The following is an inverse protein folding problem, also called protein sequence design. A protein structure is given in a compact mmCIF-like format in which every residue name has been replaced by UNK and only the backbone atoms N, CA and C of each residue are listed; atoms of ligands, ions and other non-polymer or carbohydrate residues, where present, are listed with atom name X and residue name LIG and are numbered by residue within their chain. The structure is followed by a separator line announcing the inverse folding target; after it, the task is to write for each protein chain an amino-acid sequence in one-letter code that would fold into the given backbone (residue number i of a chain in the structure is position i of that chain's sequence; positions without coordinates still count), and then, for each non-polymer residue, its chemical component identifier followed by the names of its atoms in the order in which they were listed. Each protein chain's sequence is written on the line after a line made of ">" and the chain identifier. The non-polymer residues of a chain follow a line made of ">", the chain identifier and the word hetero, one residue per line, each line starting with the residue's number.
data_IF_236303371369
#
_entry.id   IF_236303371369
#
_cell.length_a   1.000
_cell.length_b   1.000
_cell.length_c   1.000
_cell.angle_alpha   90.00
_cell.angle_beta   90.00
_cell.angle_gamma   90.00
#
_symmetry.space_group_name_H-M   'P 1'
#
loop_
_entity.id
_entity.type
_entity.pdbx_description
1 polymer ?
#
# COMPACT_ATOMS: atom_id res chain seq x y z
N UNK A 1 1.97 14.45 58.10
CA UNK A 1 1.83 13.28 57.40
C UNK A 1 1.83 13.04 56.40
N UNK A 2 1.61 14.09 55.42
CA UNK A 2 1.84 14.54 53.81
C UNK A 2 2.88 14.91 53.35
N UNK A 3 4.21 14.79 54.11
CA UNK A 3 5.21 15.68 53.24
C UNK A 3 6.49 14.78 53.29
N UNK A 4 6.52 13.56 53.34
CA UNK A 4 7.35 12.58 53.77
C UNK A 4 7.21 11.43 52.23
N UNK A 5 5.92 11.54 51.82
CA UNK A 5 5.21 10.35 50.44
C UNK A 5 6.27 10.98 49.22
N UNK A 6 5.71 12.62 49.39
CA UNK A 6 6.21 13.69 47.90
C UNK A 6 7.71 13.66 47.14
N UNK A 7 7.71 13.43 48.42
CA UNK A 7 9.81 13.75 48.39
C UNK A 7 10.18 12.04 47.56
N UNK A 8 9.86 10.56 48.11
CA UNK A 8 10.27 9.71 47.66
C UNK A 8 9.85 9.43 46.24
N UNK A 9 8.53 10.17 45.94
CA UNK A 9 7.96 10.09 44.05
C UNK A 9 8.61 10.87 43.50
N UNK A 10 9.07 12.10 43.91
CA UNK A 10 10.38 13.23 43.14
C UNK A 10 11.41 12.59 42.58
N UNK A 11 12.38 11.66 44.00
CA UNK A 11 13.15 11.15 43.84
C UNK A 11 13.55 9.96 43.18
N UNK A 12 12.16 9.13 43.07
CA UNK A 12 11.91 8.49 42.20
C UNK A 12 11.75 8.63 40.35
N UNK A 13 11.33 9.71 40.39
CA UNK A 13 11.08 10.52 39.18
C UNK A 13 12.41 10.72 38.56
N UNK A 14 13.18 11.12 39.05
CA UNK A 14 14.47 12.13 38.82
C UNK A 14 15.13 10.72 38.47
N UNK A 15 15.48 9.85 39.21
CA UNK A 15 15.99 8.36 39.11
C UNK A 15 16.13 7.70 37.79
N UNK A 16 14.46 7.78 37.55
CA UNK A 16 14.09 7.22 36.32
C UNK A 16 14.42 7.80 35.17
N UNK A 17 14.46 9.01 35.18
CA UNK A 17 14.90 10.02 33.90
C UNK A 17 16.37 10.27 33.66
N UNK A 18 17.09 10.09 34.92
CA UNK A 18 18.48 9.70 34.56
C UNK A 18 19.23 8.40 34.28
N UNK A 19 18.11 7.26 34.25
CA UNK A 19 18.59 6.00 33.67
C UNK A 19 18.15 5.97 32.47
N UNK A 20 16.83 6.56 31.90
CA UNK A 20 16.56 7.05 30.73
C UNK A 20 17.28 7.73 29.20
N UNK A 21 17.91 8.58 30.45
CA UNK A 21 19.07 9.60 29.53
C UNK A 21 20.38 8.42 29.49
N UNK A 22 20.95 7.97 30.06
CA UNK A 22 21.89 7.13 30.01
C UNK A 22 21.36 5.79 28.79
N UNK A 23 20.86 5.10 28.73
CA UNK A 23 19.78 4.66 28.00
C UNK A 23 19.90 5.19 26.57
N UNK A 24 19.01 6.09 26.52
CA UNK A 24 19.73 7.17 25.22
C UNK A 24 21.03 7.52 24.59
N UNK A 25 21.56 7.61 25.41
CA UNK A 25 23.08 8.20 24.90
C UNK A 25 23.64 6.14 24.59
N UNK A 26 23.77 5.35 24.97
CA UNK A 26 24.06 4.63 24.67
C UNK A 26 23.59 3.58 23.61
N UNK A 27 21.78 3.63 23.01
CA UNK A 27 21.12 3.24 22.16
C UNK A 27 21.79 4.06 20.81
N UNK A 28 22.12 5.53 20.88
CA UNK A 28 22.70 6.13 19.88
C UNK A 28 24.19 5.95 19.80
N UNK A 29 25.03 5.69 20.45
CA UNK A 29 26.37 4.88 20.76
C UNK A 29 26.57 3.81 19.51
N UNK A 30 25.53 2.66 19.79
CA UNK A 30 25.14 1.36 19.25
C UNK A 30 24.36 1.89 17.66
N UNK A 31 23.57 2.58 17.50
CA UNK A 31 23.18 3.00 15.69
C UNK A 31 24.12 3.46 15.29
N UNK A 32 25.23 4.45 15.97
CA UNK A 32 26.16 4.94 15.16
C UNK A 32 27.34 4.02 14.99
N UNK A 33 27.28 2.95 15.70
CA UNK A 33 28.29 1.38 14.97
C UNK A 33 27.53 0.86 14.56
N UNK A 34 26.54 0.85 14.23
CA UNK A 34 25.85 -0.05 13.40
C UNK A 34 25.88 -1.57 14.24
N UNK A 35 25.71 -1.90 15.40
CA UNK A 35 25.67 -2.62 16.19
C UNK A 35 24.08 -3.33 16.47
N UNK A 36 23.39 -3.63 15.52
CA UNK A 36 22.10 -3.39 15.34
C UNK A 36 20.86 -4.36 16.19
N UNK A 37 21.50 -5.69 16.42
CA UNK A 37 21.60 -6.76 17.40
C UNK A 37 21.41 -5.91 18.69
N UNK A 38 22.53 -5.27 19.22
CA UNK A 38 22.50 -4.88 20.71
C UNK A 38 21.73 -3.76 20.93
N UNK A 39 21.35 -2.88 19.91
CA UNK A 39 20.20 -1.98 19.59
C UNK A 39 18.55 -2.64 20.43
N UNK A 40 18.31 -3.46 19.09
CA UNK A 40 17.11 -3.99 19.14
C UNK A 40 17.14 -5.31 20.51
N UNK A 41 17.66 -5.66 21.08
CA UNK A 41 18.47 -6.39 22.38
C UNK A 41 17.81 -5.11 23.74
N UNK A 42 17.76 -4.02 23.49
CA UNK A 42 17.80 -2.78 24.73
C UNK A 42 16.14 -2.79 24.59
N UNK A 43 15.91 -2.13 23.20
CA UNK A 43 14.77 -1.67 22.56
C UNK A 43 13.63 -3.07 23.46
N UNK A 44 13.90 -3.94 22.82
CA UNK A 44 13.14 -5.24 23.19
C UNK A 44 13.08 -5.46 24.44
N UNK A 45 13.73 -5.19 25.46
CA UNK A 45 13.94 -5.31 27.09
C UNK A 45 13.19 -4.18 27.60
N UNK A 46 13.10 -3.03 26.56
CA UNK A 46 11.92 -1.87 27.36
C UNK A 46 10.49 -1.76 26.72
N UNK A 47 9.91 -3.09 26.06
CA UNK A 47 8.74 -2.66 25.39
C UNK A 47 7.78 -3.65 26.43
N UNK A 48 7.88 -3.87 27.89
CA UNK A 48 7.58 -4.07 28.63
C UNK A 48 6.13 -3.58 28.92
N UNK A 49 5.96 -2.32 28.50
CA UNK A 49 4.92 -1.61 28.73
C UNK A 49 3.90 -2.61 28.31
N UNK A 50 2.32 -3.12 29.34
CA UNK A 50 1.42 -3.58 28.83
C UNK A 50 0.80 -2.70 28.17
N UNK A 51 -0.16 -3.63 27.12
CA UNK A 51 -0.52 -1.96 25.96
C UNK A 51 -1.64 -1.55 26.59
N UNK A 52 -2.23 -0.34 26.43
CA UNK A 52 -3.45 0.44 26.95
C UNK A 52 -4.62 -0.38 27.11
N UNK A 53 -5.44 -0.75 27.87
CA UNK A 53 -6.77 -1.18 27.91
C UNK A 53 -7.82 -0.44 26.93
N UNK A 54 -8.96 -0.88 26.62
CA UNK A 54 -9.34 0.16 25.24
C UNK A 54 -9.98 1.34 25.77
N UNK A 55 -10.23 1.48 27.26
CA UNK A 55 -10.69 2.89 27.88
C UNK A 55 -9.47 3.90 27.66
N UNK A 56 -8.62 3.18 28.64
CA UNK A 56 -7.42 4.36 28.18
C UNK A 56 -7.52 4.87 26.52
N UNK A 57 -6.99 3.95 25.69
CA UNK A 57 -6.81 4.34 24.17
C UNK A 57 -7.85 5.59 24.26
N UNK A 58 -9.23 5.01 24.13
CA UNK A 58 -10.76 6.19 23.75
C UNK A 58 -10.18 7.12 24.72
N UNK A 59 -10.05 7.35 25.86
CA UNK A 59 -9.89 8.54 26.61
C UNK A 59 -8.69 9.59 26.07
N UNK A 60 -7.47 8.80 26.00
CA UNK A 60 -6.33 9.40 25.55
C UNK A 60 -6.50 10.04 24.00
N UNK A 61 -6.81 9.12 23.22
CA UNK A 61 -7.56 9.41 21.99
C UNK A 61 -8.30 10.58 21.61
N UNK A 62 -9.78 10.45 22.91
CA UNK A 62 -10.55 11.38 22.29
C UNK A 62 -10.26 12.92 22.56
N UNK A 63 -8.94 12.87 23.80
CA UNK A 63 -8.65 14.39 24.10
C UNK A 63 -7.92 14.82 23.45
N UNK A 64 -6.65 13.95 22.61
CA UNK A 64 -5.85 14.39 21.93
C UNK A 64 -6.25 14.96 20.68
N UNK A 65 -7.74 14.40 19.94
CA UNK A 65 -8.67 14.74 19.13
C UNK A 65 -8.94 16.05 19.30
N UNK A 66 -9.61 16.20 20.73
CA UNK A 66 -10.92 17.17 21.07
C UNK A 66 -9.73 18.39 21.01
N UNK A 67 -8.20 18.40 21.84
CA UNK A 67 -7.57 19.59 21.58
C UNK A 67 -6.96 19.52 19.81
N UNK A 68 -7.08 19.21 18.96
CA UNK A 68 -6.90 19.37 17.37
C UNK A 68 -7.74 20.04 16.90
N UNK A 69 -8.99 19.45 17.23
CA UNK A 69 -10.54 20.10 16.89
C UNK A 69 -10.84 21.77 17.47
N UNK A 70 -9.94 22.12 18.94
CA UNK A 70 -10.07 23.11 19.14
C UNK A 70 -8.77 23.99 18.83
N UNK A 71 -7.96 23.79 18.21
CA UNK A 71 -7.17 24.82 17.79
C UNK A 71 -6.44 24.45 16.56
N UNK A 72 -6.74 23.48 15.59
CA UNK A 72 -6.71 23.58 14.23
C UNK A 72 -7.97 24.86 13.72
N UNK A 73 -7.61 26.02 13.15
CA UNK A 73 -8.53 26.78 12.56
C UNK A 73 -7.39 27.04 11.15
N UNK A 74 -8.52 26.98 10.08
CA UNK A 74 -8.39 27.70 8.55
C UNK A 74 -7.92 29.26 8.58
N UNK A 75 -6.63 29.72 7.94
CA UNK A 75 -6.07 31.18 8.35
C UNK A 75 -7.45 31.69 6.67
N UNK A 76 -7.39 33.22 6.95
CA UNK A 76 -8.43 33.56 5.77
C UNK A 76 -7.54 33.76 4.90
N UNK A 77 -8.34 33.82 3.41
CA UNK A 77 -7.82 33.62 2.02
C UNK A 77 -6.81 34.68 2.05
N UNK A 78 -5.53 34.94 1.36
CA UNK A 78 -5.07 35.97 1.43
C UNK A 78 -5.09 37.63 0.15
N UNK A 79 -6.46 36.90 -0.26
CA UNK A 79 -6.95 37.96 -1.23
C UNK A 79 -8.03 38.23 -0.42
N UNK A 80 -8.41 38.19 0.97
CA UNK A 80 -9.71 39.45 1.48
C UNK A 80 -9.15 40.89 1.87
N UNK A 81 -10.15 41.22 1.49
CA UNK A 81 -9.89 43.30 1.68
C UNK A 81 -9.80 43.00 2.82
N UNK A 82 -9.06 44.44 3.29
CA UNK A 82 -8.08 44.66 4.95
C UNK A 82 -9.60 44.92 5.55
N UNK A 83 -10.99 45.31 5.01
CA UNK A 83 -12.35 46.22 5.83
C UNK A 83 -12.99 44.51 6.07
N UNK A 84 -13.03 43.58 5.56
CA UNK A 84 -13.75 42.18 6.06
C UNK A 84 -13.23 41.90 7.30
N UNK A 85 -14.26 41.34 8.31
CA UNK A 85 -13.45 40.81 9.39
C UNK A 85 -12.47 39.11 9.02
N UNK A 86 -11.78 38.88 9.93
CA UNK A 86 -10.57 37.65 9.46
C UNK A 86 -11.44 36.41 9.43
N UNK A 87 -12.00 35.88 8.26
CA UNK A 87 -12.60 34.52 8.18
C UNK A 87 -12.09 33.11 9.01
N UNK A 88 -11.98 32.98 10.08
CA UNK A 88 -10.96 32.47 10.95
C UNK A 88 -12.29 31.31 11.54
N UNK A 89 -11.87 30.01 10.35
CA UNK A 89 -13.44 28.79 10.50
C UNK A 89 -12.50 27.82 11.37
N UNK A 90 -12.87 26.97 11.89
CA UNK A 90 -12.47 25.84 12.24
C UNK A 90 -12.05 24.91 11.65
N UNK A 91 -10.88 24.31 11.57
CA UNK A 91 -10.58 23.21 10.42
C UNK A 91 -11.22 21.31 10.49
N UNK A 92 -11.75 21.62 11.81
CA UNK A 92 -12.78 20.31 12.25
C UNK A 92 -13.73 20.42 12.72
N UNK A 93 -14.94 19.89 12.32
CA UNK A 93 -16.27 20.24 13.53
C UNK A 93 -16.74 19.03 13.87
N UNK A 94 -16.87 18.97 14.98
CA UNK A 94 -17.37 17.60 15.56
C UNK A 94 -19.12 17.66 15.39
N UNK A 95 -20.11 17.20 14.96
CA UNK A 95 -21.25 17.09 14.97
C UNK A 95 -22.00 15.95 15.07
N UNK A 96 -23.14 15.41 15.36
CA UNK A 96 -23.94 14.53 15.07
C UNK A 96 -24.53 13.97 14.21
N UNK A 97 -24.28 13.32 13.06
CA UNK A 97 -25.19 12.65 11.93
C UNK A 97 -26.30 11.31 12.24
N UNK A 98 -27.34 11.68 11.69
CA UNK A 98 -28.11 10.48 11.06
C UNK A 98 -27.50 9.81 10.04
N UNK A 99 -26.97 8.56 10.44
CA UNK A 99 -26.79 8.10 9.24
C UNK A 99 -27.47 6.66 8.58
N UNK A 100 -28.61 6.32 9.91
CA UNK A 100 -29.42 5.07 9.67
C UNK A 100 -30.19 5.53 10.43
N UNK A 101 -31.59 5.62 10.02
CA UNK A 101 -32.71 5.41 10.63
C UNK A 101 -32.73 5.36 11.93
N UNK A 102 -32.59 5.90 12.98
CA UNK A 102 -32.74 6.20 14.47
C UNK A 102 -31.19 5.76 15.13
N UNK A 103 -30.26 5.64 14.17
CA UNK A 103 -28.67 6.04 15.04
C UNK A 103 -28.14 7.18 14.46
N UNK A 104 -27.67 8.05 15.59
CA UNK A 104 -27.29 9.25 16.01
C UNK A 104 -25.57 8.50 16.05
N UNK A 105 -24.57 9.00 15.20
CA UNK A 105 -23.28 8.55 15.17
C UNK A 105 -22.51 9.94 15.18
N UNK A 106 -21.46 10.21 16.17
CA UNK A 106 -21.02 11.50 16.43
C UNK A 106 -19.65 11.43 15.09
N UNK A 107 -19.38 12.42 14.53
CA UNK A 107 -18.70 12.27 12.97
C UNK A 107 -17.65 13.64 13.10
N UNK A 108 -16.86 13.50 13.06
CA UNK A 108 -15.87 14.80 12.79
C UNK A 108 -15.73 15.03 11.27
N UNK A 109 -15.76 16.76 10.89
CA UNK A 109 -15.61 16.38 9.42
C UNK A 109 -14.55 17.71 9.42
N UNK A 110 -13.81 17.66 7.88
CA UNK A 110 -12.84 18.54 8.41
C UNK A 110 -13.01 19.46 7.03
N UNK A 111 -12.40 20.44 7.01
CA UNK A 111 -12.83 22.02 5.60
C UNK A 111 -12.81 21.54 4.35
N UNK A 112 -13.84 21.51 3.76
CA UNK A 112 -13.05 21.61 2.35
C UNK A 112 -11.53 21.66 1.61
N UNK A 113 -11.15 23.02 2.24
CA UNK A 113 -9.70 23.38 1.83
C UNK A 113 -8.86 21.89 2.36
N UNK A 114 -9.04 21.83 3.30
CA UNK A 114 -8.16 20.74 4.07
C UNK A 114 -8.06 18.87 2.96
N UNK A 115 -9.60 18.90 2.94
CA UNK A 115 -10.34 17.83 1.96
C UNK A 115 -9.52 18.00 0.39
N UNK A 116 -9.48 19.13 -0.23
CA UNK A 116 -8.73 19.82 -1.64
C UNK A 116 -7.04 19.50 -1.10
N UNK A 117 -6.29 20.21 0.10
CA UNK A 117 -4.99 19.83 0.53
C UNK A 117 -4.79 18.40 0.48
N UNK A 118 -5.77 17.12 0.85
CA UNK A 118 -5.73 15.76 1.56
C UNK A 118 -5.27 15.11 -0.02
N UNK A 119 -6.29 15.47 -1.39
CA UNK A 119 -6.06 15.18 -2.47
C UNK A 119 -4.95 15.29 -3.26
N UNK A 120 -3.92 16.68 -3.35
CA UNK A 120 -3.01 17.00 -3.36
C UNK A 120 -1.19 16.24 -2.45
N UNK A 121 -1.84 15.60 -1.16
CA UNK A 121 -1.01 15.36 -0.15
C UNK A 121 -0.87 13.69 0.02
N UNK A 122 -1.81 12.74 -0.78
CA UNK A 122 -1.30 11.11 0.08
C UNK A 122 -0.23 10.77 0.31
N UNK A 123 0.69 11.54 -0.24
CA UNK A 123 2.83 11.91 0.18
C UNK A 123 3.16 11.65 1.31
N UNK A 124 1.94 12.71 2.46
CA UNK A 124 2.26 13.04 3.62
C UNK A 124 2.11 11.84 4.89
N UNK A 125 1.09 11.03 4.46
CA UNK A 125 0.45 9.93 5.54
C UNK A 125 1.38 8.95 5.44
N UNK A 126 1.96 9.14 6.91
CA UNK A 126 2.62 8.26 7.38
C UNK A 126 1.79 6.72 7.39
N UNK A 127 2.81 5.88 6.83
CA UNK A 127 2.67 4.41 6.33
C UNK A 127 3.43 3.68 7.29
N UNK A 128 3.25 3.20 8.70
CA UNK A 128 4.04 2.55 9.72
C UNK A 128 4.49 1.07 9.21
N UNK A 129 3.96 0.10 7.85
CA UNK A 129 4.54 -1.00 7.69
C UNK A 129 4.61 -0.82 6.26
N UNK A 130 6.20 0.07 6.23
CA UNK A 130 6.46 -0.27 4.66
C UNK A 130 7.30 -1.33 4.43
N UNK A 131 7.67 -1.46 3.18
CA UNK A 131 8.54 -2.92 2.71
C UNK A 131 9.92 -2.67 3.34
N UNK A 132 10.30 -3.85 4.29
CA UNK A 132 11.51 -3.60 4.52
C UNK A 132 12.45 -3.76 3.52
N UNK A 133 13.97 -2.91 3.91
CA UNK A 133 14.78 -3.09 3.42
C UNK A 133 15.67 -3.92 3.25
N UNK A 134 15.22 -5.10 4.63
CA UNK A 134 16.35 -6.37 5.20
C UNK A 134 15.73 -7.29 5.49
N UNK A 135 15.70 -8.40 4.97
CA UNK A 135 15.48 -10.18 5.60
C UNK A 135 14.00 -9.74 6.82
N UNK A 136 12.72 -9.64 6.86
CA UNK A 136 12.36 -9.74 7.80
C UNK A 136 12.58 -10.87 8.81
N UNK A 137 11.85 -10.33 10.20
CA UNK A 137 12.39 -11.27 11.66
C UNK A 137 12.04 -12.58 11.33
N UNK A 138 12.41 -13.62 11.43
CA UNK A 138 11.53 -15.04 11.55
C UNK A 138 10.43 -15.05 12.57
N UNK A 139 9.12 -15.82 12.05
CA UNK A 139 8.52 -15.93 12.80
C UNK A 139 8.95 -17.18 13.82
N UNK A 140 8.19 -17.10 15.21
CA UNK A 140 8.89 -18.09 16.01
C UNK A 140 7.99 -17.99 17.39
N UNK A 141 6.37 -16.78 17.44
CA UNK A 141 5.32 -16.95 18.27
C UNK A 141 4.23 -16.40 17.58
N UNK A 142 2.93 -16.28 18.51
CA UNK A 142 2.60 -15.44 17.60
C UNK A 142 2.61 -13.54 17.48
N UNK A 143 3.20 -13.03 18.11
CA UNK A 143 3.47 -11.78 18.64
C UNK A 143 5.21 -11.82 17.88
N UNK A 144 5.96 -12.24 17.68
CA UNK A 144 7.17 -12.34 17.28
C UNK A 144 7.67 -12.97 15.69
N UNK A 145 7.70 -11.97 15.13
CA UNK A 145 8.54 -11.87 13.81
C UNK A 145 8.20 -11.27 12.89
N UNK A 146 8.41 -11.14 12.02
CA UNK A 146 7.78 -10.04 10.17
C UNK A 146 8.73 -8.65 10.47
N UNK A 147 8.41 -7.58 11.43
CA UNK A 147 9.10 -6.16 11.18
C UNK A 147 10.05 -5.84 12.66
N UNK A 148 11.21 -6.03 12.56
CA UNK A 148 12.08 -5.71 13.31
C UNK A 148 11.30 -4.58 14.70
N UNK A 149 10.35 -3.98 14.30
CA UNK A 149 10.51 -2.93 15.62
C UNK A 149 8.86 -2.64 15.81
N UNK A 150 8.24 -2.96 14.87
CA UNK A 150 6.74 -2.98 14.80
C UNK A 150 5.99 -4.25 15.14
N UNK A 151 5.13 -4.33 16.42
CA UNK A 151 4.69 -5.18 16.77
C UNK A 151 4.26 -6.05 15.74
N UNK A 152 4.03 -6.78 15.31
CA UNK A 152 3.34 -8.03 14.25
C UNK A 152 3.17 -9.29 14.93
N UNK A 153 2.12 -9.54 14.36
CA UNK A 153 0.86 -10.83 14.30
C UNK A 153 0.62 -11.84 12.96
N UNK A 154 0.63 -12.50 14.01
CA UNK A 154 1.29 -14.02 12.61
C UNK A 154 -0.98 -13.98 12.11
N UNK A 155 -1.78 -13.94 13.13
CA UNK A 155 -2.45 -14.16 12.04
C UNK A 155 -3.43 -12.71 12.33
N UNK A 156 -3.99 -12.44 11.36
CA UNK A 156 -5.23 -11.02 11.54
C UNK A 156 -6.75 -11.52 11.92
N UNK A 157 -6.74 -10.93 12.81
CA UNK A 157 -8.20 -11.36 13.39
C UNK A 157 -8.93 -10.11 14.29
N UNK A 158 -10.26 -9.96 14.49
CA UNK A 158 -10.53 -9.11 15.41
C UNK A 158 -11.10 -10.19 16.65
N UNK A 159 -11.34 -11.55 16.46
CA UNK A 159 -11.84 -12.91 17.38
C UNK A 159 -10.73 -12.90 18.97
N UNK A 160 -11.26 -12.47 20.04
CA UNK A 160 -10.30 -12.67 21.14
C UNK A 160 -10.24 -14.28 21.25
N UNK A 161 -11.37 -15.40 20.90
CA UNK A 161 -11.43 -16.85 20.79
C UNK A 161 -10.32 -17.27 19.86
N UNK A 162 -10.30 -16.44 18.56
CA UNK A 162 -9.38 -17.26 17.63
C UNK A 162 -7.65 -16.63 18.19
N UNK A 163 -7.73 -15.71 18.61
CA UNK A 163 -6.04 -15.26 18.78
C UNK A 163 -5.72 -16.07 20.13
N UNK A 164 -6.62 -16.62 21.04
CA UNK A 164 -6.21 -16.96 22.05
C UNK A 164 -5.90 -18.50 21.88
N UNK A 165 -6.51 -19.23 20.76
CA UNK A 165 -6.62 -20.92 20.31
C UNK A 165 -5.03 -20.32 19.34
N UNK A 166 -4.62 -19.83 19.05
CA UNK A 166 -3.35 -19.31 18.04
C UNK A 166 -2.08 -19.66 18.93
N UNK A 167 -2.48 -18.99 20.08
CA UNK A 167 -1.45 -18.20 21.21
C UNK A 167 -1.80 -19.23 22.21
N UNK A 168 -2.27 -20.87 21.92
CA UNK A 168 -2.16 -21.89 22.95
C UNK A 168 -1.95 -23.04 22.01
N UNK A 169 -1.63 -23.00 20.74
CA UNK A 169 -1.97 -24.01 19.86
C UNK A 169 -0.17 -24.22 20.27
N UNK A 170 0.47 -26.11 20.71
CA UNK A 170 1.75 -26.04 20.01
C UNK A 170 2.45 -25.51 19.19
N UNK A 171 3.65 -24.72 19.55
CA UNK A 171 4.63 -24.44 18.45
C UNK A 171 5.02 -25.65 17.79
N UNK A 172 5.51 -26.57 17.81
CA UNK A 172 5.38 -27.37 17.10
C UNK A 172 4.65 -27.80 15.99
N UNK A 173 3.51 -27.26 16.32
CA UNK A 173 2.28 -27.64 14.85
C UNK A 173 2.09 -26.43 14.36
N UNK A 174 2.81 -25.07 14.38
CA UNK A 174 2.93 -24.02 13.92
C UNK A 174 4.08 -23.22 13.15
N UNK A 175 5.25 -24.63 13.27
CA UNK A 175 6.32 -24.38 12.66
C UNK A 175 6.38 -24.42 11.38
N UNK A 176 5.65 -25.52 10.45
CA UNK A 176 5.36 -24.95 9.11
C UNK A 176 4.42 -24.23 8.50
N UNK A 177 3.74 -23.65 9.24
CA UNK A 177 3.14 -22.59 9.18
C UNK A 177 4.47 -21.18 8.99
N UNK A 178 4.98 -20.91 10.06
CA UNK A 178 5.93 -19.93 10.34
C UNK A 178 7.03 -20.42 9.22
N UNK A 179 7.52 -21.08 9.24
CA UNK A 179 8.53 -21.54 7.57
C UNK A 179 8.15 -21.35 6.43
N UNK A 180 6.88 -21.09 6.22
CA UNK A 180 5.95 -20.92 4.78
C UNK A 180 5.98 -19.29 5.06
N UNK A 181 5.50 -18.93 6.12
CA UNK A 181 5.70 -17.21 6.21
C UNK A 181 6.97 -16.92 5.76
N UNK A 182 7.74 -17.26 6.43
CA UNK A 182 9.24 -16.61 6.64
C UNK A 182 10.13 -16.86 4.83
N UNK A 183 9.19 -17.94 4.24
CA UNK A 183 9.70 -18.08 2.72
C UNK A 183 9.17 -17.19 2.18
N UNK A 184 8.14 -17.10 2.26
CA UNK A 184 7.56 -16.22 1.76
C UNK A 184 7.68 -14.44 1.94
N UNK A 185 8.43 -14.07 3.07
CA UNK A 185 8.71 -13.14 3.55
C UNK A 185 10.06 -12.71 3.51
N UNK A 186 11.14 -13.74 3.19
CA UNK A 186 12.72 -13.77 2.36
C UNK A 186 12.70 -13.27 1.04
N UNK A 187 11.64 -14.08 0.12
CA UNK A 187 11.41 -13.08 -1.46
C UNK A 187 11.94 -12.12 -1.31
N UNK A 188 13.05 -11.31 -2.16
CA UNK A 188 13.35 -10.03 -2.27
C UNK A 188 12.74 -9.54 -3.59
N UNK A 189 12.27 -8.36 -3.85
CA UNK A 189 11.34 -8.03 -5.03
C UNK A 189 12.42 -7.03 -4.85
N UNK A 190 12.05 -5.89 -6.53
CA UNK A 190 12.40 -4.46 -6.76
C UNK A 190 11.29 -3.82 -7.43
N UNK A 191 11.32 -3.05 -7.79
CA UNK A 191 10.82 -1.85 -9.00
C UNK A 191 11.46 -2.08 -10.14
N UNK A 192 10.42 -2.62 -11.17
CA UNK A 192 10.58 -2.17 -12.37
C UNK A 192 11.13 -1.18 -12.90
N UNK A 193 11.55 -0.20 -12.72
CA UNK A 193 11.77 0.69 -13.32
C UNK A 193 11.39 1.71 -15.19
N UNK A 194 11.15 0.51 -15.78
CA UNK A 194 11.08 0.49 -16.80
C UNK A 194 9.21 0.90 -17.04
N UNK A 195 8.50 0.22 -16.23
CA UNK A 195 7.11 -0.34 -15.65
C UNK A 195 6.74 1.24 -14.87
N UNK A 196 7.15 1.14 -14.02
CA UNK A 196 7.01 2.22 -13.41
C UNK A 196 6.94 3.76 -14.35
N UNK A 197 8.15 3.87 -14.78
CA UNK A 197 8.17 5.32 -15.68
C UNK A 197 7.00 5.27 -16.77
N UNK A 198 6.51 4.03 -17.60
CA UNK A 198 5.37 4.40 -18.02
C UNK A 198 4.28 4.20 -17.57
N UNK A 199 3.70 4.04 -15.90
CA UNK A 199 2.52 4.07 -15.27
C UNK A 199 2.60 5.58 -14.76
N UNK A 200 3.66 6.03 -14.37
CA UNK A 200 4.01 7.47 -14.07
C UNK A 200 4.13 8.84 -14.99
N UNK A 201 3.90 8.30 -16.23
CA UNK A 201 3.84 9.14 -17.59
C UNK A 201 2.32 9.04 -18.02
N UNK A 202 1.56 7.76 -18.05
CA UNK A 202 0.06 7.94 -17.92
C UNK A 202 -0.72 8.80 -16.88
N UNK A 203 -0.08 8.48 -16.00
CA UNK A 203 -1.11 9.19 -14.42
C UNK A 203 -0.57 10.79 -14.67
N UNK A 204 0.53 10.91 -15.11
CA UNK A 204 0.56 12.45 -14.94
C UNK A 204 -0.39 12.93 -16.08
N UNK A 205 -0.39 12.50 -17.17
CA UNK A 205 -1.46 12.74 -18.46
C UNK A 205 -2.46 12.43 -18.35
N UNK A 206 -3.58 12.25 -16.84
CA UNK A 206 -4.53 12.19 -16.59
C UNK A 206 -5.35 10.40 -16.73
N UNK A 207 -4.48 9.70 -16.58
CA UNK A 207 -5.18 8.72 -16.24
C UNK A 207 -5.82 8.06 -17.26
N UNK A 208 -7.14 7.08 -17.32
CA UNK A 208 -7.86 6.30 -18.31
C UNK A 208 -7.43 5.31 -18.87
N UNK A 209 -6.24 5.10 -18.77
CA UNK A 209 -5.79 4.16 -19.97
C UNK A 209 -4.87 2.83 -18.94
N UNK A 210 -5.06 1.80 -19.31
CA UNK A 210 -5.02 0.30 -18.64
C UNK A 210 -5.50 0.11 -16.94
N UNK A 211 -6.71 0.56 -17.51
CA UNK A 211 -7.64 0.40 -15.81
C UNK A 211 -7.12 1.36 -14.59
N UNK A 212 -6.47 2.42 -15.03
CA UNK A 212 -6.29 3.52 -14.15
C UNK A 212 -7.11 4.53 -14.55
N UNK A 213 -7.79 4.71 -12.95
CA UNK A 213 -8.83 5.65 -12.69
C UNK A 213 -8.66 6.86 -13.19
N UNK A 214 -9.73 7.85 -14.36
CA UNK A 214 -9.75 9.00 -15.06
C UNK A 214 -9.35 10.00 -13.65
N UNK A 215 -8.37 10.91 -13.58
CA UNK A 215 -7.70 11.99 -12.60
C UNK A 215 -9.17 13.09 -12.43
N UNK A 216 -9.71 13.22 -13.62
CA UNK A 216 -11.12 14.38 -13.72
C UNK A 216 -12.14 14.04 -13.11
N UNK A 217 -12.36 14.73 -12.37
CA UNK A 217 -14.12 14.52 -11.96
C UNK A 217 -14.95 14.50 -13.28
N UNK A 218 -16.28 13.64 -13.15
CA UNK A 218 -17.32 13.94 -14.03
C UNK A 218 -18.02 15.08 -13.75
N UNK A 219 -18.29 15.98 -14.75
CA UNK A 219 -19.21 17.46 -14.60
C UNK A 219 -20.59 17.24 -13.99
N UNK A 220 -20.51 17.97 -13.35
CA UNK A 220 -23.19 18.00 -13.50
C UNK A 220 -23.21 18.24 -14.61
N UNK A 221 -24.25 17.60 -14.33
CA UNK A 221 -25.06 17.98 -15.44
C UNK A 221 -25.96 19.56 -15.46
N UNK A 222 -26.15 20.10 -16.00
CA UNK A 222 -26.65 21.54 -16.16
C UNK A 222 -28.12 21.00 -16.03
N UNK A 223 -28.69 21.91 -15.11
CA UNK A 223 -30.49 22.13 -14.55
C UNK A 223 -31.15 22.29 -15.95
N UNK A 224 -32.16 21.49 -15.80
CA UNK A 224 -32.93 21.99 -17.38
C UNK A 224 -33.94 23.00 -17.24
N UNK A 225 -33.85 24.11 -17.99
CA UNK A 225 -34.87 24.64 -18.08
C UNK A 225 -35.99 24.27 -18.36
N UNK A 226 -36.99 23.56 -17.49
CA UNK A 226 -38.24 23.12 -17.19
C UNK A 226 -38.93 23.06 -15.74
N UNK A 227 -40.37 23.46 -16.18
CA UNK A 227 -41.18 23.26 -14.57
C UNK A 227 -41.56 22.06 -14.99
N UNK A 228 -41.13 21.10 -15.75
CA UNK A 228 -41.55 19.34 -15.44
C UNK A 228 -40.68 18.87 -14.49
N UNK A 229 -41.76 18.73 -13.40
CA UNK A 229 -41.29 17.29 -12.66
C UNK A 229 -40.63 16.41 -12.67
N UNK A 230 -41.30 15.31 -14.26
CA UNK A 230 -40.58 13.97 -14.42
C UNK A 230 -38.59 14.31 -15.06
N UNK A 231 -38.54 15.78 -15.91
CA UNK A 231 -37.15 16.04 -15.83
C UNK A 231 -36.37 16.61 -14.59
N UNK A 232 -36.79 17.04 -14.00
CA UNK A 232 -36.50 17.52 -12.50
C UNK A 232 -35.90 16.23 -11.74
N UNK A 233 -36.61 15.75 -11.81
CA UNK A 233 -36.48 14.23 -11.12
C UNK A 233 -35.34 13.51 -12.08
N UNK A 234 -35.63 13.05 -13.00
CA UNK A 234 -34.51 12.36 -13.72
C UNK A 234 -33.07 13.83 -13.48
N UNK A 235 -33.10 14.52 -13.65
CA UNK A 235 -31.74 15.39 -13.60
C UNK A 235 -31.01 15.41 -12.02
N UNK A 236 -32.19 15.33 -11.24
CA UNK A 236 -31.73 14.74 -9.78
C UNK A 236 -31.55 13.68 -9.80
N UNK A 237 -31.56 12.09 -10.63
CA UNK A 237 -30.86 11.63 -10.38
C UNK A 237 -29.64 11.42 -10.84
N UNK A 238 -29.76 11.68 -12.13
CA UNK A 238 -28.22 12.39 -12.89
C UNK A 238 -27.26 12.67 -11.91
N UNK A 239 -27.74 14.12 -11.53
CA UNK A 239 -26.85 14.54 -9.76
C UNK A 239 -26.44 13.45 -9.13
N UNK A 240 -27.19 12.64 -8.46
CA UNK A 240 -26.66 11.75 -7.50
C UNK A 240 -25.77 10.69 -8.42
N UNK A 241 -26.43 10.37 -9.56
CA UNK A 241 -25.26 9.35 -10.20
C UNK A 241 -24.10 9.86 -9.99
N UNK A 242 -24.04 11.11 -10.45
CA UNK A 242 -22.55 12.03 -11.01
C UNK A 242 -21.95 12.12 -9.79
N UNK A 243 -22.60 12.54 -8.65
CA UNK A 243 -21.98 12.78 -7.10
C UNK A 243 -21.07 11.41 -6.62
N UNK A 244 -21.78 10.32 -6.81
CA UNK A 244 -21.22 8.58 -6.52
C UNK A 244 -20.12 8.34 -7.26
N UNK A 245 -20.38 8.39 -8.65
CA UNK A 245 -18.99 7.91 -9.69
C UNK A 245 -17.95 8.88 -9.31
N UNK A 246 -18.12 10.28 -8.87
CA UNK A 246 -17.05 11.16 -8.40
C UNK A 246 -16.23 10.78 -7.21
N UNK A 247 -17.07 10.33 -6.28
CA UNK A 247 -16.42 9.59 -4.96
C UNK A 247 -15.68 8.59 -5.08
N UNK A 248 -16.22 7.43 -5.86
CA UNK A 248 -15.95 6.41 -6.54
C UNK A 248 -14.43 6.48 -6.62
N UNK A 249 -14.45 7.41 -7.96
CA UNK A 249 -12.68 8.10 -8.51
C UNK A 249 -12.12 8.37 -7.70
N UNK A 250 -12.53 9.73 -6.78
CA UNK A 250 -11.37 9.88 -5.72
C UNK A 250 -10.62 9.05 -4.62
N UNK A 251 -11.60 8.41 -4.52
CA UNK A 251 -11.19 7.13 -3.71
C UNK A 251 -10.58 6.47 -4.56
N UNK A 252 -10.54 5.77 -5.64
CA UNK A 252 -9.48 5.33 -6.62
C UNK A 252 -8.12 6.16 -6.40
N UNK A 253 -8.24 7.10 -7.19
CA UNK A 253 -7.24 8.21 -7.12
C UNK A 253 -6.23 8.34 -6.48
N UNK A 254 -6.68 8.35 -4.74
CA UNK A 254 -6.08 8.25 -3.57
C UNK A 254 -5.30 7.52 -3.24
N UNK A 255 -5.76 5.64 -3.59
CA UNK A 255 -5.28 4.12 -3.57
C UNK A 255 -4.14 4.19 -4.56
N UNK A 256 -4.37 4.95 -5.88
CA UNK A 256 -3.16 4.76 -7.04
C UNK A 256 -2.02 5.44 -6.33
N UNK A 257 -2.37 6.96 -6.15
CA UNK A 257 -1.15 7.43 -5.54
C UNK A 257 -0.52 6.72 -3.87
N UNK A 258 -1.09 6.60 -3.33
CA UNK A 258 -0.55 5.62 -2.74
C UNK A 258 0.42 4.54 -2.76
N UNK A 259 0.06 3.92 -3.74
CA UNK A 259 0.52 2.80 -4.24
C UNK A 259 2.05 3.56 -4.64
N UNK A 260 2.03 4.30 -5.92
CA UNK A 260 3.08 5.11 -6.39
C UNK A 260 3.86 6.09 -5.76
N UNK A 261 3.28 6.58 -4.46
CA UNK A 261 4.18 7.03 -3.96
C UNK A 261 4.97 5.85 -3.07
N UNK A 262 4.42 4.81 -2.36
CA UNK A 262 5.51 3.57 -2.18
C UNK A 262 6.53 3.12 -3.31
N UNK A 263 6.01 3.25 -4.63
CA UNK A 263 6.94 2.64 -5.99
C UNK A 263 8.15 3.82 -5.93
N UNK A 264 7.66 4.60 -5.81
CA UNK A 264 8.79 6.16 -6.06
C UNK A 264 9.66 6.35 -5.25
N UNK A 265 8.83 6.09 -3.78
CA UNK A 265 9.86 5.73 -2.63
C UNK A 265 11.43 4.31 -2.46
N UNK A 266 10.51 3.78 -2.93
CA UNK A 266 11.47 1.87 -3.34
C UNK A 266 12.36 1.72 -4.55
N UNK A 267 12.15 2.78 -5.15
CA UNK A 267 12.61 2.80 -6.71
C UNK A 267 14.36 3.04 -7.20
N UNK A 268 14.73 3.59 -6.24
CA UNK A 268 16.24 3.48 -6.31
C UNK A 268 16.98 2.53 -4.94
N UNK A 269 16.29 1.35 -3.96
CA UNK A 269 16.61 0.61 -3.65
C UNK A 269 16.93 -0.97 -4.42
N UNK A 270 17.82 -1.76 -4.07
CA UNK A 270 18.84 -2.76 -4.33
C UNK A 270 17.35 -3.96 -4.70
N UNK A 271 16.34 -3.71 -3.48
CA UNK A 271 15.37 -4.59 -3.31
C UNK A 271 14.98 -4.80 -1.93
N UNK A 272 13.79 -5.21 -1.43
CA UNK A 272 13.15 -4.68 -0.23
C UNK A 272 12.05 -6.68 -0.50
N UNK A 273 11.89 -6.64 1.22
CA UNK A 273 10.52 -8.04 1.34
C UNK A 273 9.37 -7.21 2.23
N UNK A 274 8.84 -8.30 1.72
CA UNK A 274 7.30 -7.74 2.66
C UNK A 274 6.81 -9.21 2.98
N UNK A 275 7.35 -8.65 4.80
CA UNK A 275 6.47 -9.97 5.48
C UNK A 275 5.54 -10.17 5.59
N UNK A 276 4.99 -11.46 5.80
CA UNK A 276 3.66 -12.21 5.58
C UNK A 276 3.00 -12.55 6.90
N UNK A 277 2.16 -12.48 6.91
CA UNK A 277 0.88 -12.92 8.12
C UNK A 277 -0.26 -13.76 7.29
N UNK A 278 -1.18 -14.41 8.30
CA UNK A 278 -2.07 -15.21 7.87
C UNK A 278 -3.36 -14.63 8.38
N UNK A 279 -4.56 -14.99 7.31
CA UNK A 279 -6.12 -14.90 7.47
C UNK A 279 -6.43 -16.29 9.15
N UNK A 280 -7.93 -15.98 9.05
CA UNK A 280 -8.28 -16.83 10.37
C UNK A 280 -8.24 -18.38 9.56
N UNK A 281 -8.30 -18.14 7.86
CA UNK A 281 -8.40 -19.25 7.56
C UNK A 281 -7.30 -20.10 6.80
N UNK A 282 -5.51 -19.18 7.06
CA UNK A 282 -4.56 -19.80 7.04
C UNK A 282 -3.73 -18.62 5.66
N UNK A 283 -4.76 -18.60 5.05
CA UNK A 283 -4.25 -17.88 3.65
C UNK A 283 -3.54 -16.74 4.36
N UNK A 284 -2.06 -16.33 3.47
CA UNK A 284 -1.08 -16.02 3.39
C UNK A 284 -0.97 -14.35 2.75
N UNK A 285 -0.65 -13.09 3.69
CA UNK A 285 -0.70 -11.71 2.78
C UNK A 285 0.39 -10.90 3.20
N UNK A 286 0.94 -10.28 2.18
CA UNK A 286 1.84 -9.43 2.49
C UNK A 286 1.21 -7.95 3.65
N UNK A 287 2.44 -8.02 5.06
CA UNK A 287 1.38 -6.86 5.47
C UNK A 287 1.32 -5.46 5.47
N UNK A 288 2.33 -5.09 4.06
CA UNK A 288 2.23 -3.92 3.51
C UNK A 288 0.88 -3.44 2.96
N UNK A 289 0.00 -2.83 2.70
CA UNK A 289 -1.00 -2.71 2.35
C UNK A 289 -1.33 -2.24 1.00
N UNK A 290 -0.92 -1.25 0.41
CA UNK A 290 -0.48 -0.82 -0.76
C UNK A 290 0.42 -1.27 -2.12
N UNK A 291 1.23 -1.28 -1.98
CA UNK A 291 2.22 -1.61 -3.04
C UNK A 291 2.52 -3.11 -2.92
N UNK A 292 1.93 -4.13 -3.20
CA UNK A 292 2.31 -5.30 -3.60
C UNK A 292 1.83 -6.51 -4.51
N UNK A 293 2.48 -7.76 -4.19
CA UNK A 293 2.51 -8.58 -5.47
C UNK A 293 0.99 -9.13 -5.51
N UNK A 294 0.29 -8.67 -4.13
CA UNK A 294 -1.46 -8.98 -4.12
C UNK A 294 -2.11 -8.27 -4.60
N UNK A 295 -1.82 -7.23 -5.31
CA UNK A 295 -2.70 -6.09 -5.43
C UNK A 295 -3.06 -6.01 -6.84
N UNK A 296 -3.36 -5.06 -7.35
CA UNK A 296 -4.63 -5.00 -9.00
C UNK A 296 -2.89 -4.97 -9.42
N UNK A 297 -3.24 -4.92 -10.92
CA UNK A 297 -2.14 -5.27 -12.20
C UNK A 297 -0.97 -4.71 -12.60
N UNK A 298 -1.29 -2.99 -12.20
CA UNK A 298 -0.76 -2.09 -11.91
C UNK A 298 0.61 -2.48 -10.70
N UNK A 299 0.13 -3.28 -9.32
CA UNK A 299 1.00 -3.08 -8.41
C UNK A 299 1.98 -4.53 -8.95
N UNK A 300 1.38 -5.38 -9.96
CA UNK A 300 2.28 -6.41 -9.98
C UNK A 300 3.07 -6.31 -11.28
N UNK A 301 2.64 -5.33 -12.52
CA UNK A 301 3.68 -5.07 -13.22
C UNK A 301 4.52 -4.42 -12.70
N UNK A 302 4.71 -3.44 -11.91
CA UNK A 302 5.54 -2.76 -11.53
C UNK A 302 6.66 -3.35 -10.80
N UNK A 303 6.10 -4.96 -9.79
CA UNK A 303 7.27 -5.30 -8.95
C UNK A 303 7.61 -7.20 -9.71
N UNK A 304 9.11 -6.78 -9.71
CA UNK A 304 9.29 -7.85 -10.30
C UNK A 304 10.76 -8.71 -9.18
N UNK A 305 11.14 -9.93 -9.16
CA UNK A 305 12.36 -10.35 -8.25
C UNK A 305 13.08 -9.96 -8.78
N UNK A 306 13.85 -9.40 -6.85
CA UNK A 306 15.43 -8.60 -7.24
C UNK A 306 16.49 -9.37 -7.22
N UNK A 307 16.57 -10.72 -7.26
CA UNK A 307 17.04 -11.88 -7.78
C UNK A 307 16.78 -12.00 -9.43
N UNK A 308 17.65 -12.17 -10.24
CA UNK A 308 17.38 -12.47 -11.54
C UNK A 308 17.51 -13.77 -12.12
N UNK A 309 17.23 -14.23 -12.88
CA UNK A 309 18.04 -15.81 -13.10
C UNK A 309 18.00 -15.91 -14.25
N UNK A 310 18.83 -16.99 -15.07
CA UNK A 310 18.98 -17.23 -16.80
C UNK A 310 17.84 -18.20 -16.96
N UNK A 311 17.66 -17.52 -17.78
CA UNK A 311 16.14 -18.50 -18.95
C UNK A 311 16.45 -19.93 -18.82
N UNK A 312 17.56 -20.42 -19.37
CA UNK A 312 18.17 -21.61 -19.55
C UNK A 312 16.96 -22.42 -20.84
N UNK A 313 17.19 -23.57 -20.61
CA UNK A 313 16.64 -23.82 -21.78
C UNK A 313 15.13 -23.68 -21.96
N UNK A 314 14.31 -23.99 -21.01
CA UNK A 314 12.87 -23.53 -20.87
C UNK A 314 12.58 -22.14 -20.62
N UNK A 315 13.07 -21.43 -20.03
CA UNK A 315 12.74 -20.13 -19.14
C UNK A 315 12.26 -19.31 -20.52
N UNK A 316 12.71 -19.29 -22.00
CA UNK A 316 12.04 -18.89 -23.08
C UNK A 316 10.32 -18.87 -23.12
N UNK A 317 10.70 -20.34 -23.43
CA UNK A 317 9.57 -20.71 -23.44
C UNK A 317 8.08 -20.46 -22.22
N UNK A 318 8.69 -20.57 -21.60
CA UNK A 318 7.78 -20.33 -20.09
C UNK A 318 7.67 -18.50 -20.18
N UNK A 319 8.39 -18.00 -20.75
CA UNK A 319 8.25 -16.46 -20.97
C UNK A 319 7.14 -15.94 -21.92
N UNK A 320 7.10 -16.75 -23.12
CA UNK A 320 6.28 -16.45 -23.91
C UNK A 320 4.68 -17.25 -23.35
N UNK A 321 4.81 -18.21 -23.08
CA UNK A 321 3.37 -19.15 -22.10
C UNK A 321 3.12 -17.68 -21.86
N UNK A 322 3.60 -17.31 -20.41
CA UNK A 322 3.08 -16.36 -19.74
C UNK A 322 2.48 -15.21 -20.51
N UNK A 323 3.46 -14.50 -21.36
CA UNK A 323 2.69 -13.65 -22.07
C UNK A 323 1.75 -13.90 -22.60
N UNK A 324 1.41 -15.23 -23.14
CA UNK A 324 -0.07 -15.22 -23.75
C UNK A 324 -1.10 -15.39 -22.31
N UNK A 325 -1.02 -16.09 -21.37
CA UNK A 325 -1.35 -16.04 -20.50
C UNK A 325 -2.09 -14.63 -19.71
N UNK A 326 -1.15 -13.95 -19.72
CA UNK A 326 -1.53 -12.61 -19.20
C UNK A 326 -2.57 -11.65 -20.33
N UNK A 327 -2.17 -12.03 -22.18
CA UNK A 327 -3.23 -11.44 -22.94
C UNK A 327 -4.71 -12.00 -22.93
N UNK A 328 -5.04 -13.38 -22.48
CA UNK A 328 -5.76 -14.11 -22.02
C UNK A 328 -6.44 -13.90 -23.60
N UNK A 329 -8.28 -13.07 -23.23
CA UNK A 329 -9.31 -13.86 -24.38
C UNK A 329 -9.21 -14.99 -25.33
N UNK A 330 -9.08 -15.91 -24.38
CA UNK A 330 -9.26 -17.38 -24.88
C UNK A 330 -7.91 -17.80 -25.45
N UNK A 331 -6.80 -17.07 -25.47
CA UNK A 331 -5.22 -17.70 -25.87
C UNK A 331 -5.22 -18.28 -24.43
N UNK A 332 -5.59 -17.92 -23.17
CA UNK A 332 -4.97 -18.25 -22.17
C UNK A 332 -5.58 -20.21 -22.28
N UNK A 333 -6.78 -20.20 -22.67
CA UNK A 333 -7.28 -21.79 -22.63
C UNK A 333 -6.91 -22.79 -23.94
N UNK A 334 -5.65 -21.72 -24.91
CA UNK A 334 -4.82 -22.82 -25.75
C UNK A 334 -3.91 -23.73 -24.81
N UNK A 335 -3.68 -24.64 -25.73
CA UNK A 335 -2.07 -25.64 -25.63
C UNK A 335 -1.44 -24.94 -25.06
N UNK A 336 -0.33 -25.39 -24.48
CA UNK A 336 1.06 -24.57 -24.06
C UNK A 336 1.63 -24.37 -25.50
N UNK A 337 1.50 -25.56 -26.23
CA UNK A 337 2.37 -24.85 -28.21
C UNK A 337 1.36 -23.90 -28.82
N UNK A 338 0.20 -23.83 -28.68
CA UNK A 338 -0.47 -22.70 -29.42
C UNK A 338 -0.31 -20.96 -28.39
N UNK A 339 0.10 -21.51 -27.16
CA UNK A 339 0.53 -19.89 -26.67
C UNK A 339 1.49 -19.22 -26.61
N UNK A 340 2.51 -20.35 -27.00
CA UNK A 340 3.66 -20.05 -27.69
C UNK A 340 3.61 -19.43 -29.44
N UNK A 341 3.05 -20.41 -30.06
CA UNK A 341 2.83 -20.09 -31.55
C UNK A 341 2.10 -18.63 -31.43
N UNK A 342 1.32 -18.12 -30.50
CA UNK A 342 0.54 -16.75 -30.11
C UNK A 342 1.38 -15.95 -30.26
N UNK A 343 2.88 -15.94 -29.43
CA UNK A 343 3.66 -15.04 -28.88
C UNK A 343 4.54 -14.94 -30.21
N UNK A 344 4.65 -16.23 -30.78
CA UNK A 344 5.55 -16.00 -31.67
C UNK A 344 4.74 -15.31 -33.57
N UNK A 345 3.77 -15.42 -33.39
CA UNK A 345 2.93 -14.54 -34.17
C UNK A 345 2.98 -12.71 -34.38
N UNK A 346 3.41 -12.60 -32.72
CA UNK A 346 3.05 -11.53 -32.38
C UNK A 346 4.25 -10.82 -31.83
N UNK A 347 5.44 -11.24 -32.38
CA UNK A 347 6.70 -10.26 -32.10
C UNK A 347 7.10 -9.10 -32.18
N UNK A 348 6.40 -8.89 -33.55
CA UNK A 348 6.61 -7.37 -33.92
C UNK A 348 6.04 -6.62 -33.23
N UNK A 349 4.56 -6.60 -32.48
CA UNK A 349 3.52 -6.07 -31.53
C UNK A 349 4.42 -6.09 -30.20
N UNK A 350 5.21 -7.25 -29.84
CA UNK A 350 5.95 -7.46 -28.82
C UNK A 350 7.16 -6.45 -28.54
N UNK A 351 7.79 -6.35 -29.65
CA UNK A 351 8.99 -5.64 -29.67
C UNK A 351 8.92 -3.90 -29.87
N UNK A 352 7.29 -3.47 -30.41
CA UNK A 352 6.80 -2.47 -30.44
C UNK A 352 6.54 -2.04 -29.07
N UNK A 353 5.81 -2.97 -28.25
CA UNK A 353 5.26 -2.74 -26.95
C UNK A 353 6.71 -2.47 -26.31
N UNK A 354 7.71 -3.07 -26.21
CA UNK A 354 8.44 -2.81 -25.72
C UNK A 354 9.57 -1.11 -26.07
N UNK A 355 9.75 -1.07 -27.01
CA UNK A 355 10.71 -0.08 -27.61
C UNK A 355 9.78 1.50 -27.58
N UNK A 356 8.18 1.44 -27.79
CA UNK A 356 7.39 2.58 -27.86
C UNK A 356 6.26 2.25 -27.16
N UNK A 357 6.23 2.17 -26.03
CA UNK A 357 4.82 1.59 -24.80
C UNK A 357 3.86 2.90 -25.28
N UNK A 358 4.11 3.79 -25.32
CA UNK A 358 2.94 4.94 -25.39
C UNK A 358 2.67 5.58 -26.73
N UNK A 359 3.79 5.65 -28.04
CA UNK A 359 3.57 5.71 -29.29
C UNK A 359 4.13 4.83 -30.21
N UNK A 360 4.11 4.02 -30.06
CA UNK A 360 3.41 2.72 -30.52
C UNK A 360 1.75 2.12 -31.10
N UNK A 361 1.98 1.30 -31.64
CA UNK A 361 0.69 0.69 -31.86
C UNK A 361 0.21 0.10 -30.03
N UNK A 362 0.71 0.16 -29.12
CA UNK A 362 0.28 0.36 -27.90
C UNK A 362 -0.46 -1.25 -27.44
N UNK A 363 -0.17 -2.20 -28.18
CA UNK A 363 -0.97 -3.46 -28.42
C UNK A 363 -0.88 -4.47 -26.89
N UNK A 364 -0.15 -3.91 -26.28
CA UNK A 364 -0.40 -4.47 -24.97
C UNK A 364 -1.42 -4.05 -23.94
N UNK A 365 -2.00 -3.01 -24.49
CA UNK A 365 -3.32 -2.32 -23.91
C UNK A 365 -4.70 -3.22 -23.85
N UNK A 366 -4.55 -4.24 -24.92
CA UNK A 366 -5.49 -5.49 -25.42
C UNK A 366 -5.46 -6.39 -24.54
N UNK A 367 -4.64 -7.03 -24.04
CA UNK A 367 -4.16 -7.65 -22.68
C UNK A 367 -5.57 -7.50 -21.40
N UNK A 368 -5.79 -8.47 -20.35
CA UNK A 368 -6.80 -8.42 -19.52
C UNK A 368 -5.53 -7.91 -18.33
N UNK A 369 -4.82 -8.53 -18.23
CA UNK A 369 -3.64 -8.08 -17.63
C UNK A 369 -2.57 -6.92 -18.15
N UNK A 370 -2.41 -5.72 -18.70
CA UNK A 370 -1.97 -4.74 -19.43
C UNK A 370 -0.49 -4.29 -19.15
N UNK A 371 -0.54 -4.09 -17.56
CA UNK A 371 1.31 -3.43 -16.92
C UNK A 371 2.14 -4.75 -16.59
N UNK A 372 1.37 -5.54 -16.84
CA UNK A 372 2.19 -7.22 -16.42
C UNK A 372 2.44 -7.58 -17.95
N UNK A 373 1.44 -7.18 -18.98
CA UNK A 373 2.17 -8.06 -20.37
C UNK A 373 3.24 -6.80 -20.51
N UNK A 374 3.01 -5.77 -20.62
CA UNK A 374 3.67 -4.65 -20.69
C UNK A 374 5.48 -5.11 -20.37
N UNK A 375 5.27 -5.60 -19.21
CA UNK A 375 6.62 -5.85 -18.32
C UNK A 375 7.18 -7.35 -18.98
N UNK A 376 6.36 -8.59 -19.25
CA UNK A 376 7.01 -9.39 -20.04
C UNK A 376 7.04 -9.03 -21.37
N UNK A 377 6.78 -8.20 -22.03
CA UNK A 377 7.18 -7.83 -23.73
C UNK A 377 8.41 -7.19 -23.42
N UNK A 378 8.70 -6.58 -22.56
CA UNK A 378 10.01 -5.87 -22.30
C UNK A 378 11.28 -6.58 -22.12
N UNK A 379 11.24 -7.57 -20.83
CA UNK A 379 11.96 -8.95 -21.17
C UNK A 379 12.10 -9.56 -21.96
N UNK A 380 10.82 -10.03 -22.37
CA UNK A 380 11.06 -10.83 -23.49
C UNK A 380 11.71 -10.17 -24.87
N UNK A 381 11.69 -9.24 -25.55
CA UNK A 381 12.27 -8.16 -26.28
C UNK A 381 13.76 -8.06 -25.87
N UNK A 382 14.25 -8.04 -25.05
CA UNK A 382 15.97 -8.21 -24.29
C UNK A 382 16.31 -9.42 -24.28
N UNK A 383 15.49 -10.38 -24.14
CA UNK A 383 15.98 -11.85 -24.40
C UNK A 383 16.16 -12.06 -25.70
N UNK A 384 15.57 -11.93 -26.31
CA UNK A 384 15.76 -12.37 -27.87
C UNK A 384 16.23 -11.09 -28.58
N UNK A 385 16.76 -10.17 -28.16
CA UNK A 385 17.57 -9.25 -28.79
C UNK A 385 19.44 -9.58 -28.22
N UNK A 386 19.37 -10.09 -27.06
CA UNK A 386 20.63 -11.05 -26.90
C UNK A 386 20.94 -12.16 -27.54
N UNK A 387 22.78 -12.18 -27.65
CA UNK A 387 23.36 -13.33 -28.53
C UNK A 387 22.98 -14.43 -28.03
N UNK A 388 22.60 -15.08 -26.83
CA UNK A 388 22.18 -16.18 -26.20
C UNK A 388 20.91 -15.91 -25.20
N UNK A 389 20.06 -16.17 -26.22
CA UNK A 389 18.54 -15.75 -24.32
C UNK A 389 18.46 -17.17 -23.40
N UNK A 390 18.95 -18.13 -23.82
CA UNK A 390 19.46 -19.03 -22.22
C UNK A 390 20.07 -18.24 -21.20
N UNK A 391 21.28 -17.63 -21.44
CA UNK A 391 21.72 -16.94 -21.06
C UNK A 391 21.50 -15.40 -20.44
N UNK A 392 20.15 -14.71 -20.72
CA UNK A 392 19.82 -13.95 -20.89
C UNK A 392 19.28 -14.11 -19.20
N UNK A 393 19.47 -13.28 -18.12
CA UNK A 393 18.81 -12.76 -17.20
C UNK A 393 17.44 -11.74 -16.32
N UNK A 394 17.21 -12.92 -16.43
CA UNK A 394 15.25 -12.31 -16.17
C UNK A 394 14.92 -12.23 -15.17
N UNK A 395 14.41 -11.22 -14.75
CA UNK A 395 13.60 -11.14 -13.08
C UNK A 395 12.10 -11.50 -13.10
N UNK A 396 11.43 -11.73 -14.15
CA UNK A 396 10.13 -11.20 -14.21
C UNK A 396 9.31 -12.72 -13.53
N UNK A 397 8.59 -12.75 -12.64
CA UNK A 397 7.70 -14.04 -12.04
C UNK A 397 6.87 -14.59 -12.96
N UNK A 398 6.98 -15.74 -13.30
CA UNK A 398 6.17 -16.16 -14.13
C UNK A 398 5.22 -17.24 -13.19
N UNK A 399 3.63 -16.75 -13.56
CA UNK A 399 2.80 -17.10 -12.80
C UNK A 399 2.19 -18.48 -13.78
N UNK A 400 2.07 -19.70 -12.06
CA UNK A 400 1.31 -21.14 -12.81
C UNK A 400 -0.13 -20.68 -12.20
N UNK A 401 -1.10 -20.78 -12.82
CA UNK A 401 -2.30 -21.04 -12.00
C UNK A 401 -2.66 -22.36 -12.82
N UNK A 402 -2.27 -23.62 -11.98
CA UNK A 402 -3.60 -24.78 -11.72
C UNK A 402 -4.56 -24.53 -12.38
N UNK A 403 -5.30 -25.09 -13.80
CA UNK A 403 -6.53 -24.95 -13.99
C UNK A 403 -7.02 -26.32 -13.17
#
# INVERSE_FOLDING_TARGET
>A
EGNQDKKGEEDKHETVCLEQQKLRKNLNNLMKKQKRRQVLKIIGSQDDFKPWGADARAKVGSRLIELLVKTAYIQPPANQLADDPPDLRPAFVHSLRTVYPGRRYGVITCDPLIVKGLERTPRDMVIPYMPMLVPPAKWTDYDKGAYLALRSYVMRTRSKRQREAVKRAPKKQLESVFEALDTLGNTKWRVNNKVLGIVDRIWASGGRLADLVDRDEVPFPEKPDTEDQSELTKWKWKIRSVKKENKERHSLRCEIELKLAVARKMRDEEGFFYPHNIDFRGRAYPMHPYLNHLGSDMCRGILEFAEGRALGKSGLRWLKIHLANLYAGGVDKLSHEGRIAFAENHLDDIFDSADRPLEGKRWWLKAEDPFQCLAVCIDLAAALRSRCPERFISHIPVHQVSI
#
